data_IF_302372082621
#
_entry.id   IF_302372082621
#
_cell.length_a   1.000
_cell.length_b   1.000
_cell.length_c   1.000
_cell.angle_alpha   90.00
_cell.angle_beta   90.00
_cell.angle_gamma   90.00
#
_symmetry.space_group_name_H-M   'P 1'
#
loop_
_entity.id
_entity.type
_entity.pdbx_description
1 polymer ?
#
# COMPACT_ATOMS: atom_id res chain seq x y z
N UNK A 1 -10.46 8.60 2.40
CA UNK A 1 -9.75 9.63 3.79
C UNK A 1 -8.69 9.82 2.43
N UNK A 2 -8.21 11.26 2.60
CA UNK A 2 -7.18 12.28 1.89
C UNK A 2 -6.51 12.93 2.27
N UNK A 3 -5.09 11.93 2.65
CA UNK A 3 -4.44 12.31 3.18
C UNK A 3 -3.11 13.29 2.26
N UNK A 4 -3.58 13.45 0.93
CA UNK A 4 -2.81 14.44 0.00
C UNK A 4 -2.56 16.01 0.78
N UNK A 5 -1.51 15.91 1.66
CA UNK A 5 -1.79 17.27 1.82
C UNK A 5 -0.58 17.80 0.41
N UNK A 6 -0.94 19.04 0.00
CA UNK A 6 -0.07 19.79 -0.92
C UNK A 6 2.18 20.05 -0.26
N UNK A 7 1.95 19.81 0.97
CA UNK A 7 3.31 19.46 0.86
C UNK A 7 4.06 18.19 1.27
N UNK A 8 3.78 17.40 0.61
CA UNK A 8 3.91 16.08 -0.06
C UNK A 8 4.35 16.10 -1.28
N UNK A 9 2.97 16.82 -1.78
CA UNK A 9 3.40 16.46 -3.11
C UNK A 9 4.31 16.45 -4.30
N UNK A 10 4.60 15.31 -5.00
CA UNK A 10 6.16 14.98 -5.69
C UNK A 10 7.33 14.69 -5.10
N UNK A 11 6.73 14.80 -4.02
CA UNK A 11 8.35 14.65 -3.10
C UNK A 11 8.51 12.93 -2.84
N UNK A 12 10.42 12.67 -2.94
CA UNK A 12 10.48 11.30 -3.13
C UNK A 12 10.40 10.60 -1.61
N UNK A 13 10.70 9.41 -1.57
CA UNK A 13 10.45 8.76 -0.16
C UNK A 13 11.17 9.21 0.65
N UNK A 14 12.68 9.27 0.56
CA UNK A 14 13.49 10.01 1.06
C UNK A 14 13.40 11.19 1.37
N UNK A 15 12.52 12.41 0.99
CA UNK A 15 12.48 13.52 1.33
C UNK A 15 11.40 13.67 2.21
N UNK A 16 10.19 12.52 2.30
CA UNK A 16 9.04 12.86 2.57
C UNK A 16 9.65 12.58 4.29
N UNK A 17 10.36 10.89 4.29
CA UNK A 17 11.04 10.64 5.80
C UNK A 17 11.87 11.79 6.40
N UNK A 18 12.09 12.02 5.44
CA UNK A 18 13.37 12.93 6.12
C UNK A 18 12.26 14.61 6.94
N UNK A 19 10.89 14.22 6.54
CA UNK A 19 10.44 15.35 7.01
C UNK A 19 9.49 15.34 8.12
N UNK A 20 9.48 13.61 7.89
CA UNK A 20 8.39 13.17 9.11
C UNK A 20 9.57 12.94 10.36
N UNK A 21 10.67 12.92 10.20
CA UNK A 21 12.01 12.77 11.76
C UNK A 21 12.29 13.88 11.83
N UNK A 22 12.42 14.91 10.91
CA UNK A 22 12.45 16.35 11.25
C UNK A 22 11.57 17.29 12.32
N UNK A 23 10.62 16.53 12.03
CA UNK A 23 9.06 17.02 12.77
C UNK A 23 9.36 17.14 14.34
N UNK A 24 9.06 15.75 14.84
CA UNK A 24 9.85 15.54 16.33
C UNK A 24 10.40 14.05 16.15
N UNK A 25 11.63 14.06 16.37
CA UNK A 25 12.12 12.97 16.34
C UNK A 25 11.99 11.79 17.71
N UNK A 26 11.22 12.07 18.62
CA UNK A 26 10.54 11.15 19.38
C UNK A 26 9.16 10.90 19.15
N UNK A 27 8.37 11.62 18.68
CA UNK A 27 6.94 11.20 18.08
C UNK A 27 6.93 10.07 16.57
N UNK A 28 6.04 9.33 16.86
CA UNK A 28 5.82 8.65 15.90
C UNK A 28 6.28 7.04 16.27
N UNK A 29 5.33 6.02 15.52
CA UNK A 29 6.10 4.98 15.42
C UNK A 29 6.45 4.47 14.22
N UNK A 30 7.83 3.46 14.24
CA UNK A 30 8.50 3.33 13.02
C UNK A 30 8.05 2.31 13.05
N UNK A 31 7.90 2.40 11.27
CA UNK A 31 7.13 1.12 10.97
C UNK A 31 7.43 0.92 9.42
N UNK A 32 7.56 -0.25 8.76
CA UNK A 32 8.64 -1.47 7.65
C UNK A 32 8.25 -0.12 6.60
N UNK A 33 9.49 -0.25 5.41
CA UNK A 33 9.00 -0.05 4.37
C UNK A 33 9.35 -1.38 3.72
N UNK A 34 8.77 -1.21 2.72
CA UNK A 34 8.49 -2.48 1.28
C UNK A 34 8.68 -1.69 0.45
N UNK A 35 9.24 -1.96 -0.69
CA UNK A 35 9.52 -1.94 -2.49
C UNK A 35 8.96 -2.92 -2.70
N UNK A 36 7.99 -2.09 -3.47
CA UNK A 36 7.18 -3.47 -4.25
C UNK A 36 7.80 -4.76 -4.88
N UNK A 37 8.79 -4.74 -5.54
CA UNK A 37 9.44 -5.90 -6.14
C UNK A 37 9.65 -6.72 -4.83
N UNK A 38 10.22 -6.20 -3.79
CA UNK A 38 10.53 -7.20 -2.93
C UNK A 38 9.33 -8.12 -1.99
N UNK A 39 8.21 -7.11 -2.52
CA UNK A 39 6.74 -7.41 -2.03
C UNK A 39 6.13 -8.81 -2.55
N UNK A 40 6.69 -8.83 -3.99
CA UNK A 40 6.21 -9.87 -4.82
C UNK A 40 7.14 -11.27 -4.51
N UNK A 41 8.46 -11.60 -3.40
CA UNK A 41 9.18 -12.14 -3.21
C UNK A 41 8.85 -13.40 -1.90
N UNK A 42 8.59 -14.57 -2.15
CA UNK A 42 8.08 -15.51 -1.20
C UNK A 42 9.09 -15.62 -0.09
N UNK A 43 8.09 -15.69 1.27
CA UNK A 43 8.38 -15.70 2.06
C UNK A 43 8.77 -14.58 2.77
N UNK A 44 8.56 -13.28 2.02
CA UNK A 44 8.51 -12.04 2.61
C UNK A 44 7.79 -11.50 3.55
N UNK A 45 6.52 -11.93 3.45
CA UNK A 45 5.14 -11.81 4.28
C UNK A 45 4.43 -12.86 5.14
N UNK A 46 4.28 -12.65 6.22
CA UNK A 46 3.76 -13.83 7.28
C UNK A 46 1.78 -14.06 6.75
N UNK A 47 1.79 -15.02 7.28
CA UNK A 47 -0.03 -14.82 6.63
C UNK A 47 -1.08 -14.13 6.70
N UNK A 48 -0.76 -13.07 7.67
CA UNK A 48 -1.75 -11.64 7.62
C UNK A 48 -1.35 -10.60 6.88
N UNK A 49 0.22 -10.63 6.31
CA UNK A 49 -0.05 -10.18 5.22
C UNK A 49 1.25 -8.95 5.29
N UNK A 50 2.13 -9.03 6.89
CA UNK A 50 2.75 -8.07 7.62
C UNK A 50 4.43 -8.85 6.91
N UNK A 51 4.93 -7.99 6.59
CA UNK A 51 6.74 -8.09 6.34
C UNK A 51 7.31 -8.78 7.58
N UNK A 52 8.38 -9.68 6.75
CA UNK A 52 8.87 -10.65 7.69
C UNK A 52 10.46 -9.93 7.11
N UNK A 53 11.12 -9.68 8.32
CA UNK A 53 12.60 -9.23 7.92
C UNK A 53 13.01 -7.90 7.24
N UNK A 54 11.85 -6.85 7.49
CA UNK A 54 12.17 -5.31 6.99
C UNK A 54 13.57 -4.88 6.79
N UNK A 55 14.27 -4.36 6.51
CA UNK A 55 15.73 -3.57 6.89
C UNK A 55 15.42 -2.30 7.49
N UNK A 56 14.30 -1.40 6.62
CA UNK A 56 14.27 -0.30 6.71
C UNK A 56 12.81 0.14 7.54
N UNK A 57 13.18 1.09 7.90
CA UNK A 57 11.62 1.22 8.91
C UNK A 57 11.47 3.32 9.06
N UNK A 58 10.50 3.49 8.96
CA UNK A 58 10.31 4.85 8.71
C UNK A 58 9.55 5.21 10.16
N UNK A 59 9.61 6.48 11.05
CA UNK A 59 8.60 6.72 11.74
C UNK A 59 7.65 7.35 11.23
N UNK A 60 5.78 7.30 11.96
CA UNK A 60 4.79 8.14 11.25
C UNK A 60 3.86 8.17 12.17
N UNK A 61 3.56 9.95 12.47
CA UNK A 61 2.77 9.98 13.83
C UNK A 61 1.63 9.22 13.79
N UNK A 62 0.55 9.38 14.46
CA UNK A 62 -0.96 9.26 14.72
C UNK A 62 -1.64 7.98 13.73
N UNK A 63 -0.58 6.93 13.82
CA UNK A 63 -1.38 5.74 13.40
C UNK A 63 -2.23 4.80 14.40
N UNK A 64 -1.87 5.16 15.57
CA UNK A 64 -2.80 4.22 16.65
C UNK A 64 -1.90 2.82 16.55
N UNK A 65 -2.35 2.18 17.59
CA UNK A 65 -1.77 1.09 17.64
C UNK A 65 -1.82 0.12 16.46
N UNK A 66 -2.18 0.36 15.39
CA UNK A 66 -2.78 -0.48 14.30
C UNK A 66 -1.53 -0.74 13.44
N UNK A 67 -1.30 -2.05 12.98
CA UNK A 67 0.08 -2.79 12.45
C UNK A 67 -0.18 -2.45 11.18
N UNK A 68 0.93 -1.18 10.52
CA UNK A 68 1.02 -0.88 9.12
C UNK A 68 2.08 -1.27 8.49
N UNK A 69 2.15 -1.10 7.42
CA UNK A 69 3.80 -0.73 6.86
C UNK A 69 3.68 -0.04 5.42
N UNK A 70 4.92 0.41 5.00
CA UNK A 70 4.64 1.00 4.05
C UNK A 70 5.12 0.60 2.48
N UNK A 71 4.54 0.42 1.76
CA UNK A 71 4.88 0.41 0.11
C UNK A 71 5.09 1.36 -0.90
N UNK A 72 6.28 1.36 -1.20
CA UNK A 72 6.08 1.92 -2.57
C UNK A 72 5.75 1.88 -3.95
N UNK A 73 5.22 2.49 -4.65
CA UNK A 73 4.34 2.70 -5.82
C UNK A 73 5.35 1.72 -7.25
N UNK A 74 5.24 0.91 -7.84
CA UNK A 74 5.33 0.66 -9.23
C UNK A 74 4.55 0.42 -10.48
N UNK A 75 4.98 0.85 -11.41
CA UNK A 75 4.07 0.66 -12.91
C UNK A 75 2.86 2.42 -12.49
N UNK A 76 2.06 2.13 -13.29
CA UNK A 76 1.11 3.39 -13.98
C UNK A 76 -0.41 2.94 -13.64
N UNK A 77 -0.44 1.88 -12.93
CA UNK A 77 -2.27 1.64 -13.08
C UNK A 77 -2.97 2.57 -12.46
N UNK A 78 -2.28 3.09 -11.35
CA UNK A 78 -2.87 4.12 -10.39
C UNK A 78 -2.95 5.35 -10.22
N UNK A 79 -2.23 6.07 -11.89
CA UNK A 79 -2.46 7.59 -12.13
C UNK A 79 -3.36 7.66 -12.78
N UNK A 80 -3.30 9.18 -12.37
CA UNK A 80 -2.67 10.08 -12.05
C UNK A 80 -3.17 10.14 -10.27
N UNK A 81 -3.42 9.65 -9.75
CA UNK A 81 -3.68 9.53 -8.26
C UNK A 81 -2.05 9.14 -7.53
N UNK A 82 -1.60 8.40 -8.03
CA UNK A 82 -0.50 7.73 -7.24
C UNK A 82 0.44 6.62 -8.43
N UNK A 83 1.90 7.69 -8.50
CA UNK A 83 2.72 7.49 -9.87
C UNK A 83 3.98 6.59 -9.16
N UNK A 84 4.71 5.80 -10.20
CA UNK A 84 5.63 5.15 -9.52
C UNK A 84 6.70 6.23 -8.44
N UNK A 85 7.44 5.42 -7.57
CA UNK A 85 7.98 6.19 -6.05
C UNK A 85 7.06 6.90 -5.52
N UNK A 86 5.84 6.90 -5.20
CA UNK A 86 4.62 7.55 -4.38
C UNK A 86 4.58 6.25 -3.48
N UNK A 87 4.75 6.47 -1.99
CA UNK A 87 4.69 5.74 -0.92
C UNK A 87 3.42 5.94 -0.42
N UNK A 88 2.98 4.45 -0.38
CA UNK A 88 1.32 4.36 0.19
C UNK A 88 1.98 3.33 1.78
N UNK A 89 1.06 3.94 3.05
CA UNK A 89 0.67 3.49 3.98
C UNK A 89 -0.45 2.57 4.28
N UNK A 90 -0.34 1.03 3.97
CA UNK A 90 -1.32 0.06 3.60
C UNK A 90 -1.23 -0.61 5.71
N UNK A 91 -2.62 -1.20 5.65
CA UNK A 91 -3.11 -1.52 6.64
C UNK A 91 -4.04 -3.04 6.40
N UNK A 92 -2.83 -4.27 6.68
CA UNK A 92 -3.62 -5.44 6.23
C UNK A 92 -4.38 -5.58 7.47
N UNK A 93 -5.47 -6.85 7.40
CA UNK A 93 -6.41 -7.04 8.13
C UNK A 93 -7.49 -5.77 8.50
N UNK A 94 -7.25 -4.93 7.65
CA UNK A 94 -8.41 -3.76 7.82
C UNK A 94 -9.56 -4.18 6.73
N UNK A 95 -10.51 -3.95 7.53
CA UNK A 95 -11.64 -3.93 6.77
C UNK A 95 -11.98 -3.12 5.30
N UNK A 96 -12.32 -3.65 4.11
CA UNK A 96 -12.13 -2.92 2.80
C UNK A 96 -13.53 -3.13 2.05
N UNK A 97 -14.09 -2.00 1.81
CA UNK A 97 -15.26 -1.95 1.18
C UNK A 97 -14.99 -1.31 -0.33
N UNK A 98 -16.26 -2.01 -1.43
CA UNK A 98 -16.00 -0.97 -2.91
C UNK A 98 -15.81 0.03 -2.80
N UNK A 99 -14.85 0.55 -3.53
CA UNK A 99 -14.58 1.96 -3.89
C UNK A 99 -13.21 2.40 -3.08
N UNK A 100 -12.37 1.16 -1.81
CA UNK A 100 -11.30 1.95 -1.41
C UNK A 100 -10.04 1.25 -2.01
N UNK A 101 -9.04 2.30 -1.56
CA UNK A 101 -7.76 1.82 -2.36
C UNK A 101 -7.29 0.55 -1.78
N UNK A 102 -6.77 -0.13 -2.42
CA UNK A 102 -6.06 -1.13 -1.76
C UNK A 102 -4.51 -1.90 -2.76
N UNK A 103 -3.64 -2.54 -1.51
CA UNK A 103 -2.82 -3.30 -1.96
C UNK A 103 -2.82 -4.62 -2.04
N UNK A 104 -2.92 -5.52 -3.40
CA UNK A 104 -3.48 -7.06 -3.14
C UNK A 104 -1.73 -7.70 -3.42
N UNK A 105 -1.67 -9.07 -2.88
CA UNK A 105 -1.02 -9.87 -3.46
C UNK A 105 -1.67 -11.33 -3.62
N UNK A 106 -1.41 -11.94 -4.71
CA UNK A 106 -1.52 -12.94 -5.64
C UNK A 106 -1.13 -14.08 -4.22
N UNK A 107 -0.98 -15.48 -5.06
CA UNK A 107 -0.84 -16.49 -4.49
C UNK A 107 0.54 -16.69 -5.56
N UNK A 108 0.16 -16.64 -6.41
CA UNK A 108 1.65 -16.24 -7.39
C UNK A 108 2.34 -14.80 -7.37
N UNK A 109 2.28 -14.55 -6.32
CA UNK A 109 2.96 -13.53 -6.24
C UNK A 109 2.98 -11.85 -6.29
N UNK A 110 2.57 -11.84 -7.39
CA UNK A 110 1.69 -10.27 -8.08
C UNK A 110 1.41 -9.81 -6.86
N UNK A 111 2.35 -8.59 -6.61
CA UNK A 111 1.66 -7.13 -5.88
C UNK A 111 1.20 -6.22 -6.91
N UNK A 112 -0.32 -5.30 -6.18
CA UNK A 112 -0.87 -4.50 -7.17
C UNK A 112 -1.45 -3.82 -6.48
N UNK A 113 -1.35 -2.46 -6.48
CA UNK A 113 -2.12 -1.05 -5.86
C UNK A 113 -3.60 -1.00 -7.41
N UNK A 114 -4.74 -0.98 -6.04
CA UNK A 114 -5.98 -1.21 -7.26
C UNK A 114 -7.06 -0.79 -6.73
N UNK A 115 -7.97 -0.24 -7.04
CA UNK A 115 -9.57 0.25 -6.26
C UNK A 115 -10.72 -1.05 -6.63
N UNK A 116 -10.81 -1.56 -5.21
CA UNK A 116 -11.32 -2.72 -4.73
C UNK A 116 -12.83 -2.28 -5.64
N UNK A 117 -13.06 -2.98 -6.73
CA UNK A 117 -14.76 -3.15 -7.33
C UNK A 117 -15.91 -4.20 -6.51
N UNK A 118 -16.33 -4.82 -7.22
CA UNK A 118 -17.15 -6.41 -6.60
C UNK A 118 -16.54 -7.12 -5.56
N UNK A 119 -16.60 -7.25 -4.91
CA UNK A 119 -15.97 -8.72 -4.08
C UNK A 119 -17.20 -9.65 -3.64
N UNK A 120 -17.07 -10.92 -3.78
CA UNK A 120 -17.86 -11.65 -2.94
C UNK A 120 -16.85 -13.36 -2.77
N UNK A 121 -17.68 -14.47 -2.44
CA UNK A 121 -16.93 -15.50 -2.15
C UNK A 121 -16.34 -16.32 -3.18
N UNK A 122 -16.47 -15.73 -4.28
CA UNK A 122 -16.16 -16.84 -5.41
C UNK A 122 -15.01 -15.55 -6.50
N UNK A 123 -15.04 -14.24 -6.54
CA UNK A 123 -14.05 -13.09 -7.32
C UNK A 123 -14.00 -11.90 -6.62
N UNK A 124 -13.48 -11.18 -6.97
CA UNK A 124 -12.67 -9.77 -6.45
C UNK A 124 -12.32 -9.35 -8.12
N UNK A 125 -13.32 -7.96 -7.74
CA UNK A 125 -12.83 -7.23 -9.02
C UNK A 125 -11.84 -6.22 -8.57
N UNK A 126 -10.84 -5.71 -9.49
CA UNK A 126 -9.77 -5.09 -9.32
C UNK A 126 -9.58 -3.93 -10.30
N UNK A 127 -10.15 -2.53 -9.85
CA UNK A 127 -9.90 -1.51 -11.16
C UNK A 127 -8.55 -0.45 -10.98
N UNK A 128 -8.31 -0.33 -11.74
CA UNK A 128 -7.19 0.71 -12.02
C UNK A 128 -7.67 2.09 -12.70
N UNK A 129 -7.54 3.12 -11.87
CA UNK A 129 -7.27 4.49 -11.90
C UNK A 129 -6.76 4.94 -13.55
N UNK A 130 -5.86 4.47 -14.12
CA UNK A 130 -5.54 4.96 -15.36
C UNK A 130 -6.52 3.60 -15.66
N UNK A 131 -7.03 4.34 -16.88
CA UNK A 131 -8.38 3.66 -17.74
C UNK A 131 -7.17 3.09 -18.90
N UNK A 132 -6.06 3.76 -19.38
CA UNK A 132 -5.61 2.64 -20.41
C UNK A 132 -5.59 1.07 -19.72
N UNK A 133 -5.61 1.03 -18.28
CA UNK A 133 -5.25 -0.42 -17.86
C UNK A 133 -7.06 -1.08 -17.60
N UNK A 134 -7.07 -2.08 -18.22
CA UNK A 134 -8.60 -2.83 -17.71
C UNK A 134 -9.17 -3.37 -16.69
N UNK A 135 -10.32 -3.17 -15.91
CA UNK A 135 -10.18 -4.36 -14.88
C UNK A 135 -10.12 -5.51 -14.86
N UNK A 136 -9.46 -6.40 -14.02
CA UNK A 136 -9.40 -7.40 -13.87
C UNK A 136 -10.46 -7.79 -12.84
N UNK A 137 -10.47 -9.79 -13.26
CA UNK A 137 -10.94 -9.99 -12.13
C UNK A 137 -10.52 -11.15 -11.33
N UNK A 138 -9.96 -11.62 -10.81
CA UNK A 138 -9.39 -12.87 -9.94
C UNK A 138 -10.51 -13.59 -8.89
N UNK A 139 -10.17 -14.66 -9.26
CA UNK A 139 -10.48 -15.97 -8.23
C UNK A 139 -10.18 -15.34 -6.59
N UNK A 140 -11.29 -15.43 -5.47
CA UNK A 140 -10.62 -15.05 -4.54
C UNK A 140 -9.52 -15.88 -3.73
N UNK A 141 -9.79 -17.22 -3.89
CA UNK A 141 -8.88 -18.36 -3.76
C UNK A 141 -7.82 -17.85 -4.41
N UNK A 142 -7.22 -17.40 -5.30
CA UNK A 142 -5.97 -16.70 -6.16
C UNK A 142 -5.12 -15.70 -5.48
N UNK A 143 -6.24 -14.92 -4.43
CA UNK A 143 -5.45 -13.73 -3.82
C UNK A 143 -5.00 -14.65 -2.06
N UNK A 144 -3.77 -14.08 -1.62
CA UNK A 144 -3.11 -14.23 -0.60
C UNK A 144 -3.74 -13.46 0.60
N UNK A 145 -3.30 -12.13 0.00
CA UNK A 145 -3.90 -10.63 0.94
C UNK A 145 -4.54 -9.70 0.55
N UNK A 146 -5.34 -8.84 1.10
CA UNK A 146 -5.79 -7.57 0.32
C UNK A 146 -5.36 -6.26 2.03
N UNK A 147 -4.36 -5.69 1.34
CA UNK A 147 -4.56 -4.40 2.88
C UNK A 147 -5.16 -3.12 1.88
N UNK A 148 -5.80 -2.43 3.42
CA UNK A 148 -6.48 -1.00 2.58
C UNK A 148 -5.40 0.17 2.81
N UNK A 149 -4.95 0.90 1.92
CA UNK A 149 -4.54 2.08 2.08
C UNK A 149 -4.97 2.92 2.32
N UNK A 150 -4.38 3.30 3.49
CA UNK A 150 -4.73 4.45 4.91
C UNK A 150 -3.93 5.72 4.42
N UNK A 151 -2.68 6.02 3.62
CA UNK A 151 -2.24 7.00 3.62
C UNK A 151 -1.69 6.99 2.28
N UNK A 152 -1.21 8.06 1.73
CA UNK A 152 -0.14 7.87 0.33
C UNK A 152 0.79 9.20 0.79
N UNK A 153 2.02 9.51 -0.15
CA UNK A 153 2.40 10.52 -0.91
C UNK A 153 2.01 11.20 -1.79
N UNK A 154 2.35 12.08 -1.93
CA UNK A 154 2.41 12.67 -3.29
C UNK A 154 3.63 13.55 -3.87
#
# INVERSE_FOLDING_TARGET
>A
LNYKTDGFRSKSWDEFAALLAGRDGSAGRAIPIVGMARAGADGFFDENGFPVGADETVRFPDLGEDRVYALEIAGDSMEPMYRAGDVVIVQPGAAVRRGDRIVVRTRGGEVMAKVLGRKNDQTVELISLNTAHKPRELATADIEWIARIVWASQ
#
